data_IF_998147168621
#
_entry.id   IF_998147168621
#
_cell.length_a   1.000
_cell.length_b   1.000
_cell.length_c   1.000
_cell.angle_alpha   90.00
_cell.angle_beta   90.00
_cell.angle_gamma   90.00
#
_symmetry.space_group_name_H-M   'P 1'
#
loop_
_entity.id
_entity.type
_entity.pdbx_description
1 polymer ?
#
# COMPACT_ATOMS: atom_id res chain seq x y z
N UNK A 1 -32.87 1.38 -4.82
CA UNK A 1 -32.56 0.74 -3.55
C UNK A 1 -31.00 -0.44 -3.86
N UNK A 2 -30.12 -0.74 -3.29
CA UNK A 2 -29.29 -1.97 -3.64
C UNK A 2 -28.00 -1.13 -4.09
N UNK A 3 -26.74 -1.68 -3.15
CA UNK A 3 -25.45 -1.34 -3.60
C UNK A 3 -24.18 -0.44 -2.59
N UNK A 4 -24.80 -0.39 -1.46
CA UNK A 4 -23.90 0.01 -0.24
C UNK A 4 -23.76 -1.54 0.26
N UNK A 5 -24.03 -2.64 -0.06
CA UNK A 5 -23.79 -3.97 0.91
C UNK A 5 -22.16 -4.31 0.44
N UNK A 6 -21.70 -4.19 -0.20
CA UNK A 6 -20.69 -4.99 -0.25
C UNK A 6 -19.27 -3.94 0.28
N UNK A 7 -19.45 -2.80 0.31
CA UNK A 7 -18.23 -2.13 0.90
C UNK A 7 -18.48 -2.16 2.60
N UNK A 8 -19.95 -2.78 3.10
CA UNK A 8 -20.47 -2.92 4.62
C UNK A 8 -20.14 -4.14 4.95
N UNK A 9 -20.46 -5.34 3.78
CA UNK A 9 -20.08 -6.89 4.07
C UNK A 9 -18.45 -7.17 4.50
N UNK A 10 -17.51 -6.58 3.32
CA UNK A 10 -16.40 -6.72 4.45
C UNK A 10 -16.03 -6.13 5.46
N UNK A 11 -16.56 -4.70 5.90
CA UNK A 11 -16.89 -4.11 6.91
C UNK A 11 -17.48 -4.94 7.95
N UNK A 12 -18.64 -5.33 8.15
CA UNK A 12 -19.29 -6.05 8.82
C UNK A 12 -18.39 -7.47 9.59
N UNK A 13 -17.19 -8.12 8.54
CA UNK A 13 -16.27 -8.83 9.43
C UNK A 13 -14.95 -8.13 10.20
N UNK A 14 -14.87 -6.92 9.65
CA UNK A 14 -13.70 -6.04 10.60
C UNK A 14 -14.39 -5.25 11.31
N UNK A 15 -15.85 -5.56 11.55
CA UNK A 15 -16.79 -4.14 12.72
C UNK A 15 -17.08 -4.80 14.16
N UNK A 16 -16.90 -6.72 14.30
CA UNK A 16 -17.32 -7.28 15.82
C UNK A 16 -16.48 -6.56 16.71
N UNK A 17 -15.91 -5.61 16.81
CA UNK A 17 -14.45 -5.32 17.70
C UNK A 17 -15.64 -3.94 18.22
N UNK A 18 -16.01 -3.99 19.49
CA UNK A 18 -16.83 -3.24 20.36
C UNK A 18 -15.45 -1.93 20.54
N UNK A 19 -16.03 -1.01 19.95
CA UNK A 19 -15.82 0.75 20.73
C UNK A 19 -14.73 0.70 21.71
N UNK A 20 -13.95 0.39 21.58
CA UNK A 20 -13.12 1.56 22.86
C UNK A 20 -11.95 2.12 22.41
N UNK A 21 -11.51 3.27 22.79
CA UNK A 21 -10.58 4.07 22.56
C UNK A 21 -9.05 3.24 21.95
N UNK A 22 -8.85 3.78 20.97
CA UNK A 22 -7.06 3.90 20.20
C UNK A 22 -6.04 2.68 20.35
N UNK A 23 -6.22 1.33 21.24
CA UNK A 23 -5.16 0.43 20.66
C UNK A 23 -5.93 -0.57 20.32
N UNK A 24 -7.52 -0.97 19.95
CA UNK A 24 -7.94 -1.98 19.18
C UNK A 24 -7.36 -1.88 17.85
N UNK A 25 -7.45 -0.60 16.95
CA UNK A 25 -7.86 -0.88 15.60
C UNK A 25 -6.19 -1.86 14.88
N UNK A 26 -4.88 -0.86 15.72
CA UNK A 26 -3.63 -1.62 15.46
C UNK A 26 -3.57 -2.71 15.31
N UNK A 27 -4.07 -3.83 16.67
CA UNK A 27 -4.29 -5.21 16.99
C UNK A 27 -5.00 -5.70 15.88
N UNK A 28 -6.32 -5.24 15.86
CA UNK A 28 -6.56 -5.98 14.94
C UNK A 28 -6.01 -6.08 13.54
N UNK A 29 -5.90 -5.16 12.75
CA UNK A 29 -4.41 -4.87 11.54
C UNK A 29 -3.20 -6.01 11.40
N UNK A 30 -2.83 -5.80 12.87
CA UNK A 30 -1.40 -7.05 12.69
C UNK A 30 -2.27 -8.18 12.78
N UNK A 31 -3.20 -8.96 13.33
CA UNK A 31 -4.28 -9.66 13.31
C UNK A 31 -4.31 -10.01 11.39
N UNK A 32 -5.23 -9.27 11.27
CA UNK A 32 -5.23 -9.47 9.44
C UNK A 32 -3.75 -9.97 8.87
N UNK A 33 -2.80 -8.93 9.07
CA UNK A 33 -1.39 -9.31 8.72
C UNK A 33 -0.60 -11.01 8.85
N UNK A 34 -1.24 -11.51 10.41
CA UNK A 34 -0.76 -12.55 10.80
C UNK A 34 -1.61 -13.72 9.80
N UNK A 35 -2.80 -13.34 9.57
CA UNK A 35 -3.58 -14.29 9.10
C UNK A 35 -3.31 -14.51 7.68
N UNK A 36 -2.98 -13.55 7.01
CA UNK A 36 -2.85 -13.07 5.68
C UNK A 36 -1.66 -13.98 5.59
N UNK A 37 -0.63 -13.87 6.13
CA UNK A 37 0.66 -14.52 5.86
C UNK A 37 0.34 -16.10 6.55
N UNK A 38 -0.24 -16.23 7.30
CA UNK A 38 -0.76 -17.94 7.39
C UNK A 38 -1.05 -18.50 6.31
N UNK A 39 -2.12 -17.99 5.31
CA UNK A 39 -2.55 -18.28 4.82
C UNK A 39 -2.23 -17.91 3.18
N UNK A 40 -0.72 -17.51 3.53
CA UNK A 40 -0.08 -17.88 2.26
C UNK A 40 -0.35 -16.42 0.98
N UNK A 41 -0.70 -15.61 1.57
CA UNK A 41 -1.48 -14.28 0.75
C UNK A 41 -0.26 -13.09 0.98
N UNK A 42 1.24 -12.93 1.25
CA UNK A 42 2.05 -12.24 1.43
C UNK A 42 3.12 -12.78 0.80
N UNK A 43 3.56 -11.69 0.34
CA UNK A 43 4.93 -12.53 -0.92
C UNK A 43 6.35 -11.45 -0.27
N UNK A 44 6.93 -11.82 0.32
CA UNK A 44 8.32 -10.75 0.78
C UNK A 44 9.66 -11.05 0.07
N UNK A 45 9.94 -12.25 -0.41
CA UNK A 45 10.43 -12.63 -1.99
C UNK A 45 10.41 -13.03 -2.91
N UNK A 46 10.84 -13.50 -3.92
CA UNK A 46 10.60 -13.98 -5.37
C UNK A 46 9.63 -14.83 -5.54
N UNK A 47 8.58 -14.77 -6.13
CA UNK A 47 7.80 -15.77 -6.32
C UNK A 47 6.45 -15.05 -7.01
N UNK A 48 5.00 -16.14 -7.17
CA UNK A 48 3.92 -15.72 -7.27
C UNK A 48 2.65 -16.06 -6.58
N UNK A 49 1.62 -14.98 -6.70
CA UNK A 49 0.39 -15.29 -5.69
C UNK A 49 -0.85 -14.85 -6.83
N UNK A 50 -1.18 -16.24 -6.37
CA UNK A 50 -2.25 -16.45 -7.42
C UNK A 50 -3.42 -16.85 -6.37
N UNK A 51 -4.41 -16.52 -6.20
CA UNK A 51 -5.77 -16.77 -5.14
C UNK A 51 -6.81 -17.29 -6.09
N UNK A 52 -7.42 -18.67 -6.03
CA UNK A 52 -8.39 -19.24 -7.03
C UNK A 52 -9.50 -18.17 -6.91
N UNK A 53 -10.14 -17.79 -6.18
CA UNK A 53 -11.25 -17.27 -6.13
C UNK A 53 -11.08 -15.34 -6.16
N UNK A 54 -9.96 -14.55 -6.25
CA UNK A 54 -9.73 -13.66 -7.02
C UNK A 54 -9.54 -13.57 -8.40
N UNK A 55 -9.61 -12.98 -8.90
CA UNK A 55 -9.11 -12.47 -10.43
C UNK A 55 -7.60 -11.64 -10.40
N UNK A 56 -6.86 -11.98 -9.16
CA UNK A 56 -5.47 -10.89 -9.22
C UNK A 56 -4.72 -11.85 -9.71
N UNK A 57 -2.92 -11.83 -10.13
CA UNK A 57 -2.67 -12.60 -10.38
C UNK A 57 -1.17 -11.85 -10.23
N UNK A 58 -0.07 -11.88 -9.39
CA UNK A 58 0.71 -10.98 -8.99
C UNK A 58 1.91 -11.85 -8.79
N UNK A 59 3.38 -11.39 -9.35
CA UNK A 59 4.79 -12.04 -9.61
C UNK A 59 5.69 -10.81 -9.24
N UNK A 60 6.54 -11.33 -8.30
CA UNK A 60 7.63 -10.68 -7.69
C UNK A 60 8.96 -11.34 -8.16
N UNK A 61 10.00 -10.24 -8.20
CA UNK A 61 11.74 -10.88 -8.43
C UNK A 61 12.59 -9.91 -8.38
N UNK A 62 13.07 -10.35 -7.63
CA UNK A 62 14.44 -9.30 -6.93
C UNK A 62 15.54 -10.01 -7.30
N UNK A 63 16.59 -9.22 -7.80
CA UNK A 63 18.30 -9.95 -7.68
C UNK A 63 19.25 -9.17 -7.32
N UNK A 64 20.09 -9.54 -6.42
CA UNK A 64 20.79 -8.73 -5.74
C UNK A 64 21.43 -7.83 -6.38
N UNK A 65 22.34 -7.99 -8.00
CA UNK A 65 23.50 -7.47 -8.33
C UNK A 65 24.74 -7.64 -8.10
N UNK A 66 25.39 -6.71 -8.13
CA UNK A 66 26.94 -6.22 -8.18
C UNK A 66 27.44 -5.62 -6.48
N UNK A 67 26.08 -5.01 -6.12
CA UNK A 67 26.41 -3.90 -5.72
C UNK A 67 26.60 -4.18 -3.62
N UNK A 68 27.33 -5.43 -3.43
CA UNK A 68 26.98 -5.59 -2.24
C UNK A 68 26.37 -6.20 -1.60
N UNK A 69 25.56 -6.01 -0.25
CA UNK A 69 24.30 -6.44 0.45
C UNK A 69 22.92 -5.93 -0.52
N UNK A 70 22.33 -6.62 -0.59
CA UNK A 70 20.86 -6.50 -1.69
C UNK A 70 19.98 -5.11 -0.16
N UNK A 71 20.28 -4.16 -0.81
CA UNK A 71 19.02 -3.32 -0.06
C UNK A 71 17.86 -3.34 -0.62
N UNK A 72 17.10 -3.59 -1.45
CA UNK A 72 15.87 -3.60 -1.96
C UNK A 72 15.24 -4.61 -1.68
N UNK A 73 13.79 -4.29 -1.15
CA UNK A 73 12.84 -5.06 -1.03
C UNK A 73 11.33 -4.59 -1.46
N UNK A 74 10.56 -5.91 -1.46
CA UNK A 74 9.56 -5.98 -2.03
C UNK A 74 8.44 -6.55 -1.44
N UNK A 75 7.03 -6.30 -1.27
CA UNK A 75 6.22 -6.68 -1.07
C UNK A 75 4.48 -7.07 -2.04
N UNK A 76 3.82 -8.21 -1.35
CA UNK A 76 2.83 -8.31 -2.37
C UNK A 76 1.32 -8.92 -1.22
N UNK A 77 0.62 -8.57 -1.25
CA UNK A 77 -0.44 -8.38 -0.09
C UNK A 77 -1.67 -9.01 -0.88
N UNK A 78 -2.31 -10.11 -0.87
CA UNK A 78 -3.23 -10.04 -1.61
C UNK A 78 -4.28 -10.25 -0.72
N UNK A 79 -6.24 -10.13 -1.23
CA UNK A 79 -6.97 -9.99 -0.49
C UNK A 79 -6.75 -8.98 0.91
N UNK A 80 -5.94 -7.62 0.53
CA UNK A 80 -5.39 -7.02 1.70
C UNK A 80 -6.40 -5.84 2.09
N UNK A 81 -6.43 -6.11 3.70
CA UNK A 81 -7.56 -5.28 4.67
C UNK A 81 -8.52 -6.49 4.46
N UNK A 82 -8.60 -7.75 4.09
CA UNK A 82 -9.34 -9.19 4.51
C UNK A 82 -10.54 -8.58 3.08
N UNK A 83 -10.14 -7.74 1.88
CA UNK A 83 -11.06 -7.08 0.80
C UNK A 83 -10.28 -8.34 -0.37
N UNK A 84 -11.12 -9.37 -0.93
CA UNK A 84 -11.20 -10.22 -2.04
C UNK A 84 -10.83 -9.22 -3.21
N UNK A 85 -11.16 -8.11 -3.17
CA UNK A 85 -11.23 -7.30 -4.69
C UNK A 85 -9.52 -6.32 -4.37
N UNK A 86 -9.25 -6.36 -3.17
CA UNK A 86 -8.34 -5.79 -3.21
C UNK A 86 -6.85 -6.37 -3.10
N UNK A 87 -5.47 -5.72 -3.69
CA UNK A 87 -3.97 -6.21 -3.68
C UNK A 87 -3.48 -4.83 -3.29
N UNK A 88 -2.29 -5.27 -2.43
CA UNK A 88 -1.25 -4.36 -2.21
C UNK A 88 0.20 -4.93 -2.48
N UNK A 89 0.79 -3.48 -3.22
CA UNK A 89 2.46 -4.08 -4.02
C UNK A 89 3.18 -2.76 -3.14
N UNK A 90 4.16 -2.97 -3.03
CA UNK A 90 5.17 -2.37 -2.57
C UNK A 90 6.65 -2.76 -3.06
N UNK A 91 7.43 -1.33 -3.52
CA UNK A 91 8.94 -1.85 -3.80
C UNK A 91 9.44 -0.57 -3.01
N UNK A 92 10.56 -0.80 -2.41
CA UNK A 92 11.42 -0.01 -1.58
C UNK A 92 13.02 -0.57 -2.38
N UNK A 93 13.81 0.99 -2.61
CA UNK A 93 15.09 0.94 -3.09
C UNK A 93 15.87 1.22 -1.78
N UNK A 94 16.21 0.28 -1.15
CA UNK A 94 17.15 0.76 0.13
C UNK A 94 18.60 1.31 -0.32
N UNK A 95 18.83 2.66 0.59
CA UNK A 95 20.27 2.86 0.31
C UNK A 95 20.84 3.78 1.53
N UNK A 96 22.13 4.44 1.55
CA UNK A 96 23.24 4.56 2.63
C UNK A 96 23.59 2.90 3.42
N UNK A 97 24.33 3.30 4.37
CA UNK A 97 24.86 1.91 4.95
C UNK A 97 23.56 1.14 5.67
N UNK A 98 22.63 1.37 6.32
CA UNK A 98 21.70 0.92 6.89
C UNK A 98 20.46 0.82 5.97
N UNK A 99 20.59 1.37 4.57
CA UNK A 99 19.34 0.90 3.89
C UNK A 99 18.68 0.02 3.64
N UNK A 100 19.01 -1.38 3.79
CA UNK A 100 18.79 -2.84 3.98
C UNK A 100 17.51 -2.91 5.61
N UNK A 101 18.04 -2.20 6.18
CA UNK A 101 17.36 -2.19 7.26
C UNK A 101 16.05 -1.12 6.74
N UNK A 102 16.37 -0.08 6.83
CA UNK A 102 15.70 1.05 6.60
C UNK A 102 14.56 0.83 5.74
N UNK A 103 14.96 0.34 4.08
CA UNK A 103 13.56 -0.36 3.43
C UNK A 103 12.75 -1.48 4.07
N UNK A 104 13.61 -2.69 4.89
CA UNK A 104 13.09 -3.59 5.50
C UNK A 104 11.83 -3.03 6.63
N UNK A 105 12.25 -1.75 7.16
CA UNK A 105 11.36 -1.66 8.11
C UNK A 105 10.07 -1.01 7.69
N UNK A 106 10.71 0.20 6.73
CA UNK A 106 8.88 0.20 5.75
C UNK A 106 8.44 -0.56 4.61
N UNK A 107 8.97 -1.75 4.37
CA UNK A 107 8.13 -2.94 4.14
C UNK A 107 6.98 -3.46 4.72
N UNK A 108 7.82 -3.32 6.08
CA UNK A 108 6.73 -4.56 7.56
C UNK A 108 6.52 -3.40 7.81
N UNK A 109 6.29 -2.03 7.92
CA UNK A 109 5.22 -1.16 8.67
C UNK A 109 4.33 -0.67 7.85
N UNK A 110 4.87 -0.40 6.44
CA UNK A 110 3.99 0.29 5.31
C UNK A 110 2.47 -0.07 5.11
N UNK A 111 2.12 -1.69 5.28
CA UNK A 111 0.90 -2.70 4.37
C UNK A 111 -0.03 -1.81 5.72
N UNK A 112 0.45 -2.19 6.91
CA UNK A 112 -0.29 -2.26 8.21
C UNK A 112 -0.66 -0.79 8.29
N UNK A 113 0.44 0.59 9.00
CA UNK A 113 0.37 1.58 9.17
C UNK A 113 -0.69 2.24 8.06
N UNK A 114 -1.12 2.00 6.68
CA UNK A 114 -1.80 2.01 5.53
C UNK A 114 -3.19 1.70 5.38
N UNK A 115 -3.42 0.46 6.41
CA UNK A 115 -4.53 -0.13 6.31
C UNK A 115 -5.06 0.38 7.60
N UNK A 116 -4.90 0.67 9.05
CA UNK A 116 -4.91 1.22 10.22
C UNK A 116 -5.78 2.88 9.53
N UNK A 117 -4.98 3.65 8.81
CA UNK A 117 -5.61 4.91 8.27
C UNK A 117 -6.34 4.81 7.31
N UNK A 118 -6.27 3.65 6.92
CA UNK A 118 -7.41 3.55 6.00
C UNK A 118 -8.49 3.69 6.35
N UNK A 119 -8.70 2.67 7.23
CA UNK A 119 -10.27 2.33 8.00
C UNK A 119 -10.21 3.88 9.15
N UNK A 120 -9.46 4.30 9.55
CA UNK A 120 -9.97 5.72 10.23
C UNK A 120 -10.53 6.76 9.46
N UNK A 121 -10.12 7.05 8.40
CA UNK A 121 -10.24 8.00 7.26
C UNK A 121 -11.75 7.60 6.59
N UNK A 122 -11.87 6.62 6.45
CA UNK A 122 -13.07 5.92 6.21
C UNK A 122 -14.41 5.96 7.34
N UNK A 123 -13.67 5.62 8.59
CA UNK A 123 -14.89 6.36 9.47
C UNK A 123 -15.17 7.90 9.62
N UNK A 124 -13.87 8.40 9.54
CA UNK A 124 -13.87 10.00 9.71
C UNK A 124 -14.71 10.75 8.12
N UNK A 125 -14.86 9.90 6.82
CA UNK A 125 -15.42 10.43 6.39
C UNK A 125 -16.96 9.78 6.09
N UNK A 126 -17.03 8.85 6.81
CA UNK A 126 -18.78 8.12 7.05
C UNK A 126 -19.42 8.85 7.78
N UNK A 127 -18.84 10.30 8.75
CA UNK A 127 -19.69 10.83 9.92
C UNK A 127 -19.37 12.27 9.05
N UNK A 128 -19.43 12.90 7.65
CA UNK A 128 -19.73 13.78 7.07
C UNK A 128 -21.28 14.46 7.16
N UNK A 129 -21.99 14.67 7.02
CA UNK A 129 -23.37 14.91 6.48
C UNK A 129 -23.48 15.85 5.20
N UNK A 130 -22.42 16.14 4.99
CA UNK A 130 -22.69 17.02 3.23
C UNK A 130 -22.21 15.95 2.45
N UNK A 131 -22.55 14.68 2.73
CA UNK A 131 -22.45 13.39 1.46
C UNK A 131 -23.28 13.15 0.46
N UNK A 132 -23.28 14.41 -0.07
CA UNK A 132 -23.69 14.46 -1.81
C UNK A 132 -23.71 13.22 -2.18
N UNK A 133 -24.32 12.39 -2.80
CA UNK A 133 -24.16 11.06 -2.75
C UNK A 133 -23.95 10.98 -4.54
N UNK A 134 -23.90 11.61 -5.72
CA UNK A 134 -23.67 11.49 -6.59
C UNK A 134 -22.43 12.59 -7.31
N UNK A 135 -21.67 13.26 -6.56
CA UNK A 135 -20.71 13.75 -7.32
C UNK A 135 -19.49 13.06 -7.12
N UNK A 136 -18.99 12.03 -8.18
CA UNK A 136 -18.04 11.25 -8.53
C UNK A 136 -17.63 10.76 -7.34
N UNK A 137 -17.93 9.02 -7.01
CA UNK A 137 -17.66 7.81 -5.77
C UNK A 137 -16.02 7.62 -6.56
N UNK A 138 -15.70 8.13 -7.63
CA UNK A 138 -13.51 8.30 -7.87
C UNK A 138 -13.28 8.95 -7.15
N UNK A 139 -13.48 10.36 -7.09
CA UNK A 139 -12.86 11.32 -6.68
C UNK A 139 -12.95 11.22 -4.87
N UNK A 140 -14.11 10.73 -4.49
CA UNK A 140 -14.23 10.37 -3.11
C UNK A 140 -12.82 9.26 -2.62
N UNK A 141 -13.53 8.03 -3.29
CA UNK A 141 -12.51 7.14 -2.82
C UNK A 141 -10.93 7.72 -2.95
N UNK A 142 -10.69 8.39 -4.16
CA UNK A 142 -8.91 9.11 -4.42
C UNK A 142 -8.49 10.04 -3.10
N UNK A 143 -9.69 10.71 -2.45
CA UNK A 143 -9.50 11.42 -1.38
C UNK A 143 -9.28 10.97 -0.37
N UNK A 144 -10.11 9.33 -0.03
CA UNK A 144 -9.58 8.80 1.08
C UNK A 144 -8.15 8.19 1.38
N UNK A 145 -7.88 7.58 -0.27
CA UNK A 145 -6.52 6.42 -0.65
C UNK A 145 -5.77 7.73 0.40
N UNK A 146 -5.51 8.77 -0.74
CA UNK A 146 -4.92 10.03 -0.89
C UNK A 146 -4.33 10.68 0.82
N UNK A 147 -5.25 10.85 1.52
CA UNK A 147 -5.45 10.97 2.94
C UNK A 147 -4.32 9.89 4.14
N UNK A 148 -4.96 8.96 3.30
CA UNK A 148 -4.63 7.55 4.71
C UNK A 148 -2.81 7.72 4.24
N UNK A 149 -2.11 7.48 2.67
CA UNK A 149 -0.89 7.62 2.27
C UNK A 149 -0.38 8.45 2.98
N UNK A 150 -0.92 9.94 2.85
CA UNK A 150 -0.33 11.08 3.69
C UNK A 150 -0.06 11.38 5.06
N UNK A 151 -0.70 10.18 5.80
CA UNK A 151 -0.72 10.12 7.30
C UNK A 151 -0.21 8.77 7.49
N UNK A 152 0.26 8.00 6.45
CA UNK A 152 0.70 6.89 6.69
C UNK A 152 2.58 7.08 6.33
N UNK A 153 2.62 7.99 5.73
CA UNK A 153 3.89 8.42 5.28
C UNK A 153 4.84 9.14 6.42
N UNK A 154 3.85 10.17 6.37
CA UNK A 154 4.36 10.96 7.82
C UNK A 154 4.64 9.84 9.09
N UNK A 155 4.06 9.01 9.50
CA UNK A 155 3.44 8.37 10.84
C UNK A 155 5.52 7.37 10.35
N UNK A 156 5.32 6.91 9.33
CA UNK A 156 6.76 5.61 9.46
C UNK A 156 7.90 6.72 9.33
N UNK A 157 7.90 7.90 8.40
CA UNK A 157 9.15 9.06 8.74
C UNK A 157 9.33 8.87 10.21
N UNK A 158 8.34 8.95 10.71
CA UNK A 158 8.39 9.77 12.26
C UNK A 158 9.14 8.70 13.24
N UNK A 159 8.68 7.10 12.93
CA UNK A 159 8.94 5.90 13.43
C UNK A 159 10.66 5.38 13.31
N UNK A 160 10.56 5.73 12.20
CA UNK A 160 12.67 6.07 11.62
C UNK A 160 13.35 6.98 12.27
N UNK A 161 12.81 8.15 12.10
CA UNK A 161 13.42 8.97 13.53
C UNK A 161 13.47 8.81 14.50
N UNK A 162 12.58 8.10 15.36
CA UNK A 162 12.60 7.72 16.96
C UNK A 162 13.87 6.35 16.47
N UNK A 163 13.87 5.95 15.70
CA UNK A 163 14.42 4.33 15.73
C UNK A 163 16.27 4.61 16.25
N UNK A 164 16.65 5.01 17.23
CA UNK A 164 18.05 5.37 17.07
C UNK A 164 18.88 4.39 17.40
N UNK A 165 18.53 2.68 17.09
CA UNK A 165 19.30 1.67 16.30
C UNK A 165 19.78 1.85 14.93
N UNK A 166 19.00 2.43 14.01
CA UNK A 166 19.18 2.55 12.30
C UNK A 166 19.94 4.18 12.15
N UNK A 167 20.81 4.24 11.66
CA UNK A 167 20.94 5.90 10.98
C UNK A 167 20.28 5.92 10.13
N UNK A 168 19.12 6.26 10.42
CA UNK A 168 17.98 7.13 9.24
C UNK A 168 18.02 8.37 8.23
N UNK A 169 19.18 9.21 9.20
CA UNK A 169 19.68 10.51 8.76
C UNK A 169 20.61 10.47 7.59
N UNK A 170 21.70 9.19 7.03
CA UNK A 170 22.40 9.29 6.26
C UNK A 170 21.83 7.84 5.56
N UNK A 171 20.64 7.33 5.45
CA UNK A 171 20.23 5.73 4.88
C UNK A 171 19.04 6.40 4.82
N UNK A 172 18.17 5.97 4.03
CA UNK A 172 16.87 5.80 3.19
C UNK A 172 16.02 4.80 2.46
N UNK A 173 15.08 4.86 2.34
CA UNK A 173 14.61 4.01 1.30
C UNK A 173 13.70 4.85 0.16
N UNK A 174 13.07 4.58 -1.20
CA UNK A 174 12.30 5.30 -1.92
C UNK A 174 11.06 3.78 -1.61
N UNK A 175 10.09 4.60 -1.63
CA UNK A 175 8.32 3.69 -1.45
C UNK A 175 7.77 3.89 -2.69
N UNK A 176 7.63 3.24 -3.39
CA UNK A 176 6.77 2.95 -4.80
C UNK A 176 5.29 2.45 -3.99
N UNK A 177 4.05 1.93 -4.12
CA UNK A 177 3.22 1.66 -3.42
C UNK A 177 2.02 1.34 -4.53
N UNK A 178 1.20 0.35 -4.52
CA UNK A 178 0.10 -0.05 -5.31
C UNK A 178 -0.64 -0.67 -4.39
N UNK A 179 -2.25 -0.02 -4.50
CA UNK A 179 -3.30 -0.80 -4.10
C UNK A 179 -4.14 -0.63 -4.96
N UNK A 180 -4.61 -1.84 -5.76
CA UNK A 180 -5.86 -2.07 -6.57
C UNK A 180 -6.73 -2.12 -5.84
N UNK A 181 -7.92 -2.04 -6.26
CA UNK A 181 -9.47 -2.00 -5.55
C UNK A 181 -10.44 -2.12 -6.22
N UNK A 182 -10.68 -3.62 -7.06
CA UNK A 182 -11.40 -3.64 -7.95
C UNK A 182 -10.83 -2.97 -9.39
N UNK A 183 -11.50 -2.56 -10.45
CA UNK A 183 -11.07 -1.76 -11.58
C UNK A 183 -10.16 -0.32 -11.21
N UNK A 184 -9.85 0.56 -9.54
CA UNK A 184 -9.31 1.62 -9.61
C UNK A 184 -8.15 0.87 -9.35
N UNK A 185 -6.62 1.33 -9.32
CA UNK A 185 -5.37 1.45 -8.97
C UNK A 185 -4.70 2.95 -8.27
N UNK A 186 -4.59 2.90 -7.20
CA UNK A 186 -4.34 4.23 -6.39
C UNK A 186 -2.30 3.49 -6.33
N UNK A 187 -1.94 4.61 -6.37
CA UNK A 187 -0.10 4.94 -6.58
C UNK A 187 0.20 5.66 -6.24
N UNK A 188 0.74 5.15 -4.61
CA UNK A 188 2.05 6.62 -4.13
C UNK A 188 3.17 6.16 -4.18
N UNK A 189 4.23 7.00 -4.84
CA UNK A 189 5.25 7.41 -5.09
C UNK A 189 5.88 8.31 -4.00
N UNK A 190 7.33 7.82 -3.39
CA UNK A 190 8.21 8.79 -2.64
C UNK A 190 9.23 8.30 -2.97
N UNK A 191 10.07 8.71 -3.68
CA UNK A 191 11.73 8.79 -4.98
C UNK A 191 11.42 8.43 -5.95
N UNK A 192 12.33 7.97 -6.47
CA UNK A 192 13.00 7.69 -8.06
C UNK A 192 12.48 5.96 -8.02
N UNK A 193 12.11 5.30 -7.73
CA UNK A 193 11.20 4.02 -7.85
C UNK A 193 10.25 4.49 -8.87
N UNK A 194 9.66 3.63 -9.99
CA UNK A 194 8.97 3.67 -11.10
C UNK A 194 7.66 2.47 -11.03
N UNK A 195 6.22 2.84 -11.47
CA UNK A 195 5.49 2.49 -11.89
C UNK A 195 5.72 2.61 -13.68
N UNK A 196 5.06 1.39 -14.64
CA UNK A 196 4.38 1.66 -15.73
C UNK A 196 3.55 0.92 -15.77
N UNK A 197 2.27 1.07 -16.79
CA UNK A 197 1.47 0.26 -17.04
C UNK A 197 1.58 -0.06 -18.90
N UNK A 198 1.77 -1.15 -18.55
CA UNK A 198 1.43 -1.99 -20.12
C UNK A 198 0.20 -1.61 -20.75
N UNK A 199 -0.45 -1.22 -21.63
CA UNK A 199 -1.59 -0.99 -22.17
C UNK A 199 -1.55 -1.17 -23.64
N UNK A 200 -2.89 -1.62 -24.46
CA UNK A 200 -3.28 -1.71 -25.95
C UNK A 200 -3.51 -0.59 -26.21
N UNK A 201 -2.84 -0.06 -27.13
CA UNK A 201 -3.15 0.90 -28.30
C UNK A 201 -4.43 1.17 -28.76
N UNK A 202 -4.85 2.00 -29.81
CA UNK A 202 -6.03 1.63 -30.43
C UNK A 202 -5.45 0.71 -31.79
N UNK A 203 -4.31 0.55 -31.91
CA UNK A 203 -3.52 -0.41 -33.45
C UNK A 203 -3.91 -1.77 -33.31
N UNK A 204 -3.89 -2.23 -31.62
CA UNK A 204 -3.86 -3.33 -31.07
C UNK A 204 -2.26 -3.72 -30.75
N UNK A 205 -1.48 -2.44 -30.52
CA UNK A 205 -0.25 -2.35 -30.15
C UNK A 205 0.29 -2.21 -28.58
N UNK A 206 0.86 -2.95 -28.25
CA UNK A 206 1.58 -2.99 -26.65
C UNK A 206 1.98 -1.98 -26.44
N UNK A 207 1.83 -0.82 -25.64
CA UNK A 207 2.38 0.40 -24.99
C UNK A 207 2.75 0.96 -23.79
N UNK A 208 3.70 1.32 -23.18
CA UNK A 208 3.96 1.36 -21.97
C UNK A 208 3.65 2.68 -21.41
N UNK A 209 2.80 3.17 -20.44
CA UNK A 209 2.43 4.37 -19.77
C UNK A 209 2.93 4.50 -18.50
N UNK A 210 3.60 5.37 -18.24
CA UNK A 210 4.31 5.85 -17.02
C UNK A 210 3.41 6.08 -16.11
N UNK A 211 3.03 5.79 -14.99
CA UNK A 211 2.09 5.84 -14.09
C UNK A 211 2.69 6.90 -12.87
N UNK A 212 3.84 7.13 -12.73
CA UNK A 212 4.70 7.91 -12.00
C UNK A 212 5.77 9.30 -12.47
N UNK A 213 5.75 9.99 -11.85
CA UNK A 213 6.92 10.69 -12.15
C UNK A 213 8.02 10.56 -11.09
N UNK A 214 9.35 10.46 -10.97
CA UNK A 214 10.36 10.19 -10.28
C UNK A 214 10.98 11.25 -9.36
N UNK A 215 11.05 11.56 -8.33
CA UNK A 215 11.58 12.71 -7.69
C UNK A 215 12.93 12.82 -7.92
N UNK A 216 13.53 13.62 -8.99
CA UNK A 216 14.90 14.38 -9.09
C UNK A 216 14.79 15.75 -8.18
N UNK A 217 16.20 16.18 -7.61
CA UNK A 217 16.34 17.35 -7.17
C UNK A 217 16.36 18.45 -8.57
N UNK A 218 16.53 17.85 -9.91
CA UNK A 218 16.72 18.74 -10.78
C UNK A 218 15.45 19.33 -11.35
N UNK A 219 14.15 18.31 -10.69
CA UNK A 219 12.70 18.58 -11.13
C UNK A 219 12.03 20.25 -11.05
N UNK A 220 11.53 21.01 -11.61
CA UNK A 220 10.83 22.38 -11.09
C UNK A 220 9.89 21.66 -9.85
N UNK A 221 9.88 22.35 -8.88
CA UNK A 221 9.05 22.33 -8.40
C UNK A 221 7.32 23.11 -8.34
#
# INVERSE_FOLDING_TARGET
MGRLSSFFNGFSRSMSLKRTKNCDGREAVEDMGKDAKKNELILTTSGTVNVERSQNFASVFTKRGQKGVNQDCCIVWEEFGCQEDMIFCGIFDGHGSWGHFVSKMVRESMPLSLLCNWQETLVEASLDPDFDLESDKKLYKFNIWKHSYLKTCAAIDQELEQLRKIDSFYSGTTALTIVRQGELIFIANVGDSRAVLATTSETGNLVPIQLTIDFKPNLPR
#
